data_IF_454402412761
#
_entry.id   IF_454402412761
#
_cell.length_a   1.000
_cell.length_b   1.000
_cell.length_c   1.000
_cell.angle_alpha   90.00
_cell.angle_beta   90.00
_cell.angle_gamma   90.00
#
_symmetry.space_group_name_H-M   'P 1'
#
loop_
_entity.id
_entity.type
_entity.pdbx_description
1 polymer ?
#
# COMPACT_ATOMS: atom_id res chain seq x y z
N UNK A 1 -11.09 -38.39 45.97
CA UNK A 1 -9.18 -37.70 45.10
C UNK A 1 -9.40 -36.62 45.39
N UNK A 2 -8.71 -36.26 46.53
CA UNK A 2 -8.37 -34.68 46.69
C UNK A 2 -7.52 -34.23 45.17
N UNK A 3 -7.82 -32.85 44.71
CA UNK A 3 -6.99 -32.48 43.87
C UNK A 3 -5.90 -32.18 44.55
N UNK A 4 -4.31 -33.00 44.77
CA UNK A 4 -3.35 -31.75 45.08
C UNK A 4 -2.30 -31.62 44.49
N UNK A 5 -2.23 -30.57 44.53
CA UNK A 5 -1.30 -29.84 43.33
C UNK A 5 -1.40 -28.47 43.32
N UNK A 6 -0.72 -27.49 43.83
CA UNK A 6 -0.93 -25.75 42.98
C UNK A 6 -1.79 -26.50 41.14
N UNK A 7 -2.86 -25.86 40.98
CA UNK A 7 -3.02 -25.33 39.28
C UNK A 7 -1.62 -25.06 38.50
N UNK A 8 -1.40 -25.94 37.88
CA UNK A 8 -0.37 -25.53 36.32
C UNK A 8 -1.21 -25.82 35.22
N UNK A 9 -1.19 -24.77 34.83
CA UNK A 9 -2.37 -24.29 33.20
C UNK A 9 -1.37 -25.21 32.41
N UNK A 10 0.04 -25.05 32.34
CA UNK A 10 0.67 -25.94 31.62
C UNK A 10 0.82 -27.23 31.30
N UNK A 11 1.25 -27.86 32.51
CA UNK A 11 0.93 -29.32 32.64
C UNK A 11 -0.68 -29.60 31.96
N UNK A 12 -1.96 -29.18 32.44
CA UNK A 12 -2.95 -29.47 32.64
C UNK A 12 -3.39 -29.37 31.10
N UNK A 13 -2.55 -28.46 30.12
CA UNK A 13 -3.35 -28.32 28.85
C UNK A 13 -2.46 -29.79 28.16
N UNK A 14 -0.91 -29.72 28.16
CA UNK A 14 -0.51 -30.82 27.72
C UNK A 14 -0.78 -32.37 28.03
N UNK A 15 -1.66 -32.52 29.20
CA UNK A 15 -2.11 -33.45 29.27
C UNK A 15 -3.66 -33.66 28.22
N UNK A 16 -4.60 -32.70 28.50
CA UNK A 16 -5.49 -32.75 27.70
C UNK A 16 -5.27 -32.89 26.35
N UNK A 17 -4.27 -31.85 25.46
CA UNK A 17 -3.92 -32.48 24.12
C UNK A 17 -3.23 -33.53 24.19
N UNK A 18 -2.64 -34.22 24.59
CA UNK A 18 -2.38 -35.80 24.71
C UNK A 18 -3.40 -36.85 24.48
N UNK A 19 -4.57 -36.27 25.55
CA UNK A 19 -5.81 -37.37 25.70
C UNK A 19 -6.11 -36.93 24.36
N UNK A 20 -6.94 -35.46 23.93
CA UNK A 20 -7.04 -35.56 22.45
C UNK A 20 -6.57 -36.19 21.52
N UNK A 21 -5.21 -35.92 21.64
CA UNK A 21 -4.69 -37.15 20.29
C UNK A 21 -4.94 -38.17 19.92
N UNK A 22 -4.57 -39.30 21.97
CA UNK A 22 -4.73 -40.16 21.46
C UNK A 22 -6.17 -41.39 21.27
N UNK A 23 -7.32 -40.37 22.06
CA UNK A 23 -8.73 -40.70 21.86
C UNK A 23 -9.09 -40.29 20.32
N UNK A 24 -8.29 -39.53 19.50
CA UNK A 24 -8.26 -38.71 18.24
C UNK A 24 -10.17 -38.26 18.22
N UNK A 25 -10.16 -37.85 19.23
CA UNK A 25 -11.25 -36.67 19.58
C UNK A 25 -11.55 -35.48 18.30
N UNK A 26 -10.55 -34.90 17.55
CA UNK A 26 -10.40 -33.99 16.31
C UNK A 26 -11.51 -34.83 15.78
N UNK A 27 -11.06 -36.04 15.46
CA UNK A 27 -11.91 -36.38 13.96
C UNK A 27 -13.54 -36.80 14.66
N UNK A 28 -13.39 -37.43 15.87
CA UNK A 28 -15.03 -37.80 16.07
C UNK A 28 -15.59 -36.51 16.03
N UNK A 29 -15.27 -35.05 16.84
CA UNK A 29 -15.49 -33.64 16.29
C UNK A 29 -16.40 -33.52 15.40
N UNK A 30 -15.38 -33.56 14.00
CA UNK A 30 -15.39 -33.22 12.99
C UNK A 30 -16.38 -34.34 12.32
N UNK A 31 -16.95 -35.39 12.40
CA UNK A 31 -18.09 -36.18 11.89
C UNK A 31 -19.01 -36.15 12.51
N UNK A 32 -19.11 -35.49 14.33
CA UNK A 32 -20.20 -35.98 14.98
C UNK A 32 -21.33 -35.56 14.44
N UNK A 33 -21.75 -34.58 13.77
CA UNK A 33 -22.93 -34.47 13.10
C UNK A 33 -23.21 -34.41 11.39
N UNK A 34 -21.99 -34.98 11.28
CA UNK A 34 -22.25 -35.33 9.46
C UNK A 34 -23.82 -35.73 9.31
N UNK A 35 -23.66 -35.29 7.90
CA UNK A 35 -25.01 -35.27 7.34
C UNK A 35 -26.31 -34.70 7.63
N UNK A 36 -26.37 -33.78 8.79
CA UNK A 36 -26.79 -32.27 9.36
C UNK A 36 -26.83 -31.13 8.65
N UNK A 37 -27.33 -30.05 8.86
CA UNK A 37 -27.40 -28.76 8.14
C UNK A 37 -26.27 -28.58 8.03
N UNK A 38 -25.54 -27.98 7.33
CA UNK A 38 -24.03 -27.33 7.20
C UNK A 38 -24.05 -26.05 7.77
N UNK A 39 -22.64 -25.75 8.11
CA UNK A 39 -22.23 -23.98 8.18
C UNK A 39 -20.65 -24.18 8.31
N UNK A 40 -21.16 -23.51 6.94
CA UNK A 40 -20.05 -23.74 6.20
C UNK A 40 -18.83 -22.52 6.35
N UNK A 41 -17.29 -22.65 6.75
CA UNK A 41 -16.65 -22.00 7.48
C UNK A 41 -15.17 -22.03 6.62
N UNK A 42 -14.93 -21.02 5.85
CA UNK A 42 -13.39 -20.80 4.72
C UNK A 42 -12.51 -19.84 5.48
N UNK A 43 -11.26 -20.58 6.57
CA UNK A 43 -10.35 -19.61 6.88
C UNK A 43 -9.97 -18.60 5.90
N UNK A 44 -10.10 -17.16 6.06
CA UNK A 44 -9.36 -15.93 5.55
C UNK A 44 -7.79 -16.70 5.89
N UNK A 45 -7.14 -16.91 4.55
CA UNK A 45 -5.65 -17.35 4.64
C UNK A 45 -4.62 -16.65 5.36
N UNK A 46 -3.76 -16.59 6.45
CA UNK A 46 -2.51 -16.28 6.55
C UNK A 46 -1.38 -15.99 5.66
N UNK A 47 -1.05 -15.27 5.57
CA UNK A 47 0.30 -15.12 4.13
C UNK A 47 1.62 -15.75 5.25
N UNK A 48 2.02 -16.62 4.58
CA UNK A 48 3.16 -18.12 5.59
C UNK A 48 4.41 -17.78 4.71
N UNK A 49 4.70 -16.02 5.13
CA UNK A 49 6.23 -15.60 4.92
C UNK A 49 6.85 -14.99 6.34
N UNK A 50 6.08 -15.85 7.47
CA UNK A 50 6.75 -15.64 9.06
C UNK A 50 5.73 -16.24 10.14
N UNK A 51 6.01 -15.98 11.47
CA UNK A 51 5.59 -16.64 12.16
C UNK A 51 4.45 -15.92 12.93
N UNK A 52 3.32 -16.86 13.58
CA UNK A 52 2.24 -16.49 14.24
C UNK A 52 2.46 -15.43 15.74
N UNK A 53 1.87 -14.05 15.50
CA UNK A 53 2.14 -13.09 16.34
C UNK A 53 0.69 -13.29 16.77
N UNK A 54 0.55 -12.71 18.36
CA UNK A 54 -0.62 -12.39 19.13
C UNK A 54 -1.98 -12.00 18.58
N UNK A 55 -1.74 -10.96 17.68
CA UNK A 55 -2.94 -10.72 16.87
C UNK A 55 -3.12 -11.75 15.63
N UNK A 56 -2.52 -12.71 15.69
CA UNK A 56 -3.34 -13.93 14.76
C UNK A 56 -3.79 -15.13 15.80
N UNK A 57 -3.30 -15.15 16.81
CA UNK A 57 -3.82 -16.00 17.98
C UNK A 57 -5.26 -15.53 18.16
N UNK A 58 -5.24 -14.36 18.61
CA UNK A 58 -6.69 -13.58 19.21
C UNK A 58 -7.84 -14.06 17.87
N UNK A 59 -7.11 -13.36 16.61
CA UNK A 59 -8.14 -13.77 15.63
C UNK A 59 -8.47 -15.07 15.32
N UNK A 60 -7.89 -16.19 15.57
CA UNK A 60 -8.46 -17.70 15.05
C UNK A 60 -8.64 -18.24 16.48
N UNK A 61 -8.55 -17.84 17.69
CA UNK A 61 -9.59 -17.79 19.16
C UNK A 61 -10.94 -17.86 18.71
N UNK A 62 -11.08 -16.61 18.52
CA UNK A 62 -12.23 -15.86 17.65
C UNK A 62 -13.20 -16.90 16.83
N UNK A 63 -12.51 -17.32 15.82
CA UNK A 63 -12.73 -18.24 15.26
C UNK A 63 -13.33 -19.58 15.96
N UNK A 64 -12.11 -20.19 16.28
CA UNK A 64 -12.97 -21.27 17.12
C UNK A 64 -13.82 -21.71 17.98
N UNK A 65 -13.86 -20.45 18.95
CA UNK A 65 -15.09 -20.53 20.08
C UNK A 65 -16.27 -20.21 18.88
N UNK A 66 -17.02 -19.57 17.79
CA UNK A 66 -18.19 -19.72 17.37
C UNK A 66 -17.91 -20.76 16.33
N UNK A 67 -17.36 -21.88 15.90
CA UNK A 67 -17.31 -22.89 15.37
C UNK A 67 -17.44 -24.20 16.19
N UNK A 68 -16.93 -24.15 17.76
CA UNK A 68 -17.34 -24.70 18.62
C UNK A 68 -18.84 -24.81 18.98
N UNK A 69 -19.23 -23.34 18.85
CA UNK A 69 -20.85 -23.00 19.41
C UNK A 69 -21.72 -23.97 18.19
N UNK A 70 -21.62 -24.07 16.99
CA UNK A 70 -21.92 -24.19 16.00
C UNK A 70 -22.53 -25.58 16.18
N UNK A 71 -21.23 -26.53 16.34
CA UNK A 71 -21.57 -27.44 16.80
C UNK A 71 -21.83 -28.33 17.51
N UNK A 72 -21.84 -27.62 19.08
CA UNK A 72 -22.29 -27.78 20.25
C UNK A 72 -23.97 -27.77 20.05
N UNK A 73 -24.60 -26.83 19.04
CA UNK A 73 -25.99 -26.59 18.24
C UNK A 73 -26.20 -27.53 17.75
N UNK A 74 -25.48 -28.63 16.75
CA UNK A 74 -25.65 -29.98 16.29
C UNK A 74 -25.53 -29.73 14.90
N UNK A 75 -24.81 -28.22 14.75
CA UNK A 75 -24.74 -27.81 12.92
C UNK A 75 -23.50 -29.09 12.28
N UNK A 76 -23.46 -29.17 11.18
CA UNK A 76 -22.07 -30.25 9.95
C UNK A 76 -21.12 -28.96 10.48
N UNK A 77 -20.41 -28.45 11.16
CA UNK A 77 -19.44 -27.22 10.58
C UNK A 77 -18.36 -27.97 9.71
N UNK A 78 -18.20 -27.31 8.78
CA UNK A 78 -17.06 -27.23 7.69
C UNK A 78 -16.41 -26.43 8.00
N UNK A 79 -15.18 -26.57 8.48
CA UNK A 79 -14.39 -26.11 8.23
C UNK A 79 -13.06 -26.26 8.24
N UNK A 80 -12.31 -25.13 7.25
CA UNK A 80 -11.25 -25.86 6.62
C UNK A 80 -10.21 -24.21 6.97
N UNK A 81 -8.55 -25.07 7.20
CA UNK A 81 -7.82 -23.87 7.12
C UNK A 81 -7.33 -23.28 5.56
N UNK A 82 -6.25 -22.63 5.71
CA UNK A 82 -6.03 -21.66 3.83
C UNK A 82 -4.61 -21.14 4.67
N UNK A 83 -3.89 -21.27 3.22
CA UNK A 83 -2.51 -20.62 3.13
C UNK A 83 -2.26 -19.42 2.07
N UNK A 84 -2.07 -18.41 2.57
CA UNK A 84 -1.51 -17.42 1.07
C UNK A 84 0.24 -17.32 1.05
N UNK A 85 0.26 -18.68 -0.14
CA UNK A 85 1.45 -18.53 -0.54
C UNK A 85 2.34 -18.06 -1.29
N UNK A 86 1.78 -16.99 -1.46
CA UNK A 86 2.22 -16.15 -3.01
C UNK A 86 2.44 -14.57 -3.25
N UNK A 87 3.10 -13.76 -4.05
CA UNK A 87 3.44 -12.82 -4.20
C UNK A 87 4.29 -11.95 -3.21
N UNK A 88 4.58 -10.69 -3.10
CA UNK A 88 5.28 -10.01 -2.65
C UNK A 88 5.69 -10.04 -1.29
N UNK A 89 5.07 -10.72 -0.78
CA UNK A 89 5.80 -10.62 1.13
C UNK A 89 6.48 -11.81 1.17
N UNK A 90 5.90 -13.23 0.38
CA UNK A 90 6.53 -14.94 0.85
C UNK A 90 7.92 -14.34 -0.50
N UNK A 91 8.13 -13.62 -1.45
CA UNK A 91 9.16 -13.12 -2.33
C UNK A 91 10.80 -12.45 -1.35
N UNK A 92 9.55 -11.37 -1.08
CA UNK A 92 10.96 -10.55 -0.16
C UNK A 92 11.56 -11.38 1.28
N UNK A 93 10.95 -12.25 1.63
CA UNK A 93 11.55 -13.28 2.46
C UNK A 93 12.22 -14.03 2.11
N UNK A 94 11.98 -14.85 0.94
CA UNK A 94 12.83 -15.68 0.35
C UNK A 94 14.27 -14.74 -0.06
N UNK A 95 14.24 -13.70 -0.62
CA UNK A 95 15.18 -13.01 -0.44
C UNK A 95 16.30 -12.39 0.55
N UNK A 96 15.85 -12.07 1.63
CA UNK A 96 16.11 -12.05 2.65
C UNK A 96 16.93 -13.31 3.48
N UNK A 97 16.32 -14.12 2.74
CA UNK A 97 17.26 -15.31 3.50
C UNK A 97 18.29 -16.14 2.44
N UNK A 98 18.28 -16.05 0.98
CA UNK A 98 19.15 -15.91 -0.07
C UNK A 98 19.89 -14.56 0.05
N UNK A 99 20.05 -13.37 0.84
CA UNK A 99 21.23 -12.51 0.75
C UNK A 99 20.43 -11.51 -0.38
N UNK A 100 19.78 -11.65 -1.31
CA UNK A 100 19.50 -10.74 -2.69
C UNK A 100 18.57 -9.51 -1.95
N UNK A 101 19.36 -8.81 -2.94
CA UNK A 101 19.26 -7.20 -2.93
C UNK A 101 18.47 -6.85 -4.05
N UNK A 102 18.37 -7.51 -5.29
CA UNK A 102 17.93 -6.55 -6.43
C UNK A 102 17.63 -7.45 -7.66
N UNK A 103 16.73 -7.75 -8.37
CA UNK A 103 16.40 -8.21 -9.46
C UNK A 103 16.98 -9.39 -10.34
N UNK A 104 18.54 -8.31 -10.88
CA UNK A 104 19.48 -8.57 -11.10
C UNK A 104 20.43 -10.27 -10.13
N UNK A 105 19.78 -10.03 -9.03
CA UNK A 105 20.17 -11.45 -8.36
C UNK A 105 19.43 -12.42 -8.19
N UNK A 106 18.47 -12.34 -8.64
CA UNK A 106 17.14 -13.47 -8.56
C UNK A 106 17.57 -13.88 -10.23
N UNK A 107 17.83 -12.90 -11.08
CA UNK A 107 18.11 -13.80 -12.28
C UNK A 107 19.54 -14.47 -12.44
N UNK A 108 20.71 -14.34 -12.05
CA UNK A 108 21.51 -15.12 -11.50
C UNK A 108 21.31 -16.40 -11.22
N UNK A 109 21.09 -16.32 -10.07
CA UNK A 109 20.39 -17.79 -8.95
C UNK A 109 19.64 -18.53 -9.86
N UNK A 110 18.29 -18.21 -11.17
CA UNK A 110 17.51 -18.61 -11.72
C UNK A 110 16.20 -18.56 -10.89
N UNK A 111 15.13 -18.06 -11.92
CA UNK A 111 13.52 -18.27 -11.17
C UNK A 111 13.66 -19.54 -10.91
N UNK A 112 13.66 -20.77 -11.24
CA UNK A 112 13.35 -22.17 -11.16
C UNK A 112 13.62 -22.33 -9.91
N UNK A 113 14.97 -21.91 -8.96
CA UNK A 113 15.77 -21.97 -7.66
C UNK A 113 15.31 -21.13 -7.10
N UNK A 114 14.75 -19.52 -7.49
CA UNK A 114 13.88 -18.87 -6.42
C UNK A 114 12.91 -19.32 -6.04
N UNK A 115 11.63 -19.90 -7.29
CA UNK A 115 10.09 -20.67 -6.82
C UNK A 115 11.09 -21.36 -5.56
N UNK A 116 12.02 -22.72 -6.42
CA UNK A 116 11.95 -24.06 -5.15
C UNK A 116 12.20 -23.34 -3.92
N UNK A 117 13.31 -22.61 -3.58
CA UNK A 117 13.26 -21.74 -2.21
C UNK A 117 12.30 -21.28 -1.76
N UNK A 118 11.56 -20.57 -2.14
CA UNK A 118 10.45 -19.83 -1.72
C UNK A 118 9.07 -20.98 -1.05
N UNK A 119 9.29 -21.82 -2.44
CA UNK A 119 7.95 -23.10 -1.62
C UNK A 119 8.83 -23.34 -0.37
N UNK A 120 10.15 -24.14 -0.24
CA UNK A 120 10.73 -24.38 0.91
C UNK A 120 10.54 -23.79 2.35
N UNK A 121 10.66 -21.84 1.72
CA UNK A 121 9.81 -21.08 2.86
C UNK A 121 8.66 -20.88 3.41
N UNK A 122 7.98 -21.21 2.37
CA UNK A 122 6.21 -21.48 2.43
C UNK A 122 6.05 -23.33 3.53
N UNK A 123 6.46 -24.18 3.04
CA UNK A 123 6.29 -25.14 3.71
C UNK A 123 6.91 -25.26 5.21
N UNK A 124 7.75 -24.58 5.31
CA UNK A 124 8.60 -24.42 6.58
C UNK A 124 7.51 -23.47 7.50
N UNK A 125 7.02 -22.88 7.04
CA UNK A 125 6.24 -21.72 7.85
C UNK A 125 5.15 -22.62 8.08
N UNK A 126 4.37 -22.76 7.46
CA UNK A 126 3.12 -23.81 7.32
C UNK A 126 3.04 -25.20 8.17
N UNK A 127 4.60 -25.36 8.68
CA UNK A 127 4.78 -25.93 9.74
C UNK A 127 4.66 -25.66 11.20
N UNK A 128 5.26 -24.54 11.12
CA UNK A 128 5.71 -23.46 12.61
C UNK A 128 3.80 -23.53 12.85
N UNK A 129 2.74 -22.80 12.04
CA UNK A 129 1.75 -22.25 11.91
C UNK A 129 0.75 -23.03 12.36
N UNK A 130 1.17 -24.10 11.92
CA UNK A 130 0.29 -25.85 11.95
C UNK A 130 0.50 -25.82 13.61
N UNK A 131 1.89 -26.07 14.18
CA UNK A 131 1.97 -26.47 15.52
C UNK A 131 1.52 -25.29 16.25
N UNK A 132 1.90 -24.07 16.43
CA UNK A 132 1.20 -23.42 16.92
C UNK A 132 -0.58 -23.21 17.25
N UNK A 133 -0.85 -23.66 16.26
CA UNK A 133 -2.30 -23.54 16.12
C UNK A 133 -2.91 -24.90 16.99
N UNK A 134 -2.31 -25.98 16.61
CA UNK A 134 -2.90 -27.03 17.46
C UNK A 134 -2.48 -26.79 19.17
N UNK A 135 -1.06 -26.05 19.34
CA UNK A 135 -1.26 -25.71 21.08
C UNK A 135 -2.02 -24.62 21.08
N UNK A 136 -2.68 -23.74 20.42
CA UNK A 136 -3.53 -23.18 20.67
C UNK A 136 -5.24 -23.49 21.28
N UNK A 137 -5.10 -24.63 20.93
CA UNK A 137 -6.40 -25.77 20.39
C UNK A 137 -7.42 -25.43 19.16
N UNK A 138 -6.59 -24.94 18.25
CA UNK A 138 -7.65 -24.38 17.17
C UNK A 138 -8.12 -25.32 16.24
N UNK A 139 -9.09 -25.74 16.11
CA UNK A 139 -9.60 -27.00 15.44
C UNK A 139 -10.21 -26.70 13.75
N UNK A 140 -9.26 -26.40 12.82
CA UNK A 140 -9.47 -26.57 11.80
C UNK A 140 -8.58 -27.89 10.83
N UNK A 141 -9.41 -27.74 9.68
CA UNK A 141 -9.19 -29.03 8.73
C UNK A 141 -7.93 -28.46 8.39
N UNK A 142 -6.81 -29.18 8.83
CA UNK A 142 -5.59 -28.12 8.39
C UNK A 142 -4.83 -29.42 7.24
N UNK A 143 -5.26 -30.40 7.73
CA UNK A 143 -4.90 -31.55 6.26
C UNK A 143 -5.45 -31.45 5.06
N UNK A 144 -6.55 -31.00 4.89
CA UNK A 144 -7.40 -30.46 3.47
C UNK A 144 -7.22 -28.70 3.29
N UNK A 145 -6.41 -28.48 4.41
CA UNK A 145 -6.36 -26.68 4.04
C UNK A 145 -5.94 -26.24 2.46
N UNK A 146 -6.51 -25.55 2.39
CA UNK A 146 -6.16 -25.06 0.23
C UNK A 146 -4.84 -24.07 0.52
N UNK A 147 -4.12 -24.06 -0.35
CA UNK A 147 -2.43 -23.19 -0.32
C UNK A 147 -3.23 -22.75 -2.20
N UNK A 148 -2.60 -21.18 -1.98
CA UNK A 148 -2.85 -20.52 -3.14
C UNK A 148 -1.60 -21.01 -4.20
N UNK A 149 -0.93 -21.16 -3.46
CA UNK A 149 0.43 -22.14 -4.95
C UNK A 149 0.22 -23.51 -5.54
N UNK A 150 -1.12 -23.89 -5.07
CA UNK A 150 -1.59 -25.51 -5.91
C UNK A 150 -2.18 -25.30 -6.93
N UNK A 151 -2.08 -26.54 -7.87
CA UNK A 151 -2.46 -25.73 -9.34
C UNK A 151 -4.07 -25.59 -9.63
N UNK A 152 -4.58 -26.79 -8.95
CA UNK A 152 -6.13 -26.27 -8.96
C UNK A 152 -6.99 -24.93 -8.38
N UNK A 153 -5.84 -24.52 -7.33
CA UNK A 153 -6.14 -22.92 -6.72
C UNK A 153 -5.99 -22.17 -7.96
N UNK A 154 -4.65 -22.21 -8.33
CA UNK A 154 -4.30 -21.30 -9.60
C UNK A 154 -5.38 -21.50 -10.88
N UNK A 155 -5.43 -22.52 -11.03
CA UNK A 155 -6.69 -22.94 -12.33
C UNK A 155 -8.10 -22.22 -12.28
N UNK A 156 -8.56 -22.30 -11.07
CA UNK A 156 -9.66 -21.30 -10.24
C UNK A 156 -9.52 -19.99 -10.85
N UNK A 157 -8.54 -19.47 -10.44
CA UNK A 157 -7.90 -17.84 -10.75
C UNK A 157 -7.88 -17.65 -11.87
N UNK A 158 -7.01 -18.41 -12.43
CA UNK A 158 -7.57 -18.27 -14.44
C UNK A 158 -8.43 -18.35 -14.75
N UNK A 159 -9.60 -19.39 -14.12
CA UNK A 159 -10.85 -19.52 -14.71
C UNK A 159 -11.67 -17.94 -14.39
N UNK A 160 -11.53 -17.04 -13.12
CA UNK A 160 -11.97 -16.15 -12.88
C UNK A 160 -11.63 -14.75 -13.64
N UNK A 161 -10.27 -14.39 -14.00
CA UNK A 161 -9.49 -13.90 -14.62
C UNK A 161 -10.45 -13.81 -16.22
N UNK A 162 -10.23 -14.79 -16.87
CA UNK A 162 -11.19 -15.30 -17.86
C UNK A 162 -12.76 -14.76 -17.92
N UNK A 163 -13.26 -15.05 -16.57
CA UNK A 163 -14.42 -14.07 -16.58
C UNK A 163 -15.00 -12.62 -16.91
N UNK A 164 -13.73 -12.17 -15.73
CA UNK A 164 -13.81 -10.84 -16.12
C UNK A 164 -13.55 -10.05 -17.47
N UNK A 165 -12.47 -10.85 -17.72
CA UNK A 165 -12.03 -10.63 -19.29
C UNK A 165 -13.21 -10.82 -20.66
N UNK A 166 -14.02 -11.70 -20.49
CA UNK A 166 -15.11 -11.86 -20.73
C UNK A 166 -16.09 -11.00 -20.56
N UNK A 167 -16.46 -10.25 -19.24
CA UNK A 167 -16.81 -9.59 -19.15
C UNK A 167 -17.15 -7.94 -19.56
N UNK A 168 -15.57 -7.70 -20.23
CA UNK A 168 -14.87 -6.37 -20.09
C UNK A 168 -14.39 -5.56 -19.02
N UNK A 169 -14.33 -6.16 -17.87
CA UNK A 169 -13.80 -5.88 -16.67
C UNK A 169 -12.08 -5.85 -16.50
N UNK A 170 -11.46 -6.64 -17.21
CA UNK A 170 -10.21 -6.28 -17.30
C UNK A 170 -9.76 -5.84 -18.50
N UNK A 171 -8.88 -4.44 -18.65
CA UNK A 171 -8.83 -3.74 -19.34
C UNK A 171 -7.00 -3.30 -18.97
N UNK A 172 -6.63 -3.40 -20.02
CA UNK A 172 -5.12 -2.46 -20.07
C UNK A 172 -5.09 -0.98 -20.18
N UNK A 173 -4.28 -0.34 -19.12
CA UNK A 173 -4.18 1.36 -19.32
C UNK A 173 -2.66 1.54 -18.82
N UNK A 174 -2.34 2.78 -19.15
CA UNK A 174 -1.25 3.60 -18.80
C UNK A 174 -1.87 4.75 -17.88
N UNK A 175 -0.92 4.27 -16.46
CA UNK A 175 -1.76 5.04 -15.33
C UNK A 175 -0.44 5.44 -14.51
N UNK A 176 -0.23 6.31 -13.37
CA UNK A 176 -0.10 6.76 -12.43
C UNK A 176 -0.12 5.72 -11.17
N UNK A 177 0.40 5.22 -11.09
CA UNK A 177 0.60 4.15 -10.03
C UNK A 177 1.54 3.99 -8.52
N UNK A 178 1.04 3.74 -7.60
CA UNK A 178 2.12 3.58 -6.27
C UNK A 178 3.25 2.85 -6.88
N UNK A 179 4.48 3.16 -6.84
CA UNK A 179 5.61 2.09 -7.49
C UNK A 179 6.57 1.93 -6.34
N UNK A 180 7.05 0.45 -6.10
CA UNK A 180 8.26 0.33 -5.47
C UNK A 180 9.38 0.27 -6.56
N UNK A 181 10.68 1.20 -6.19
CA UNK A 181 11.64 1.17 -7.23
C UNK A 181 12.80 0.00 -6.96
N UNK A 182 12.38 -0.60 -5.69
CA UNK A 182 13.64 -1.70 -5.50
C UNK A 182 12.66 -3.17 -5.60
N UNK A 183 11.48 -3.23 -5.60
CA UNK A 183 11.01 -4.33 -5.91
C UNK A 183 10.15 -3.97 -7.37
N UNK A 184 11.12 -3.13 -8.21
CA UNK A 184 10.20 -2.53 -9.62
C UNK A 184 9.28 -3.18 -10.16
N UNK A 185 8.21 -3.11 -9.44
CA UNK A 185 7.06 -3.10 -9.40
C UNK A 185 5.16 -2.51 -8.82
N UNK A 186 4.77 -2.09 -9.64
CA UNK A 186 3.52 -1.05 -9.28
C UNK A 186 2.83 -2.11 -8.17
N UNK A 187 2.09 -1.44 -7.05
CA UNK A 187 1.34 -1.66 -5.84
C UNK A 187 -0.13 -1.61 -5.99
N UNK A 188 -0.78 -1.61 -5.01
CA UNK A 188 -2.21 -1.80 -4.98
C UNK A 188 -2.05 -0.49 -3.65
N UNK A 189 -3.49 -0.28 -3.42
CA UNK A 189 -3.70 1.12 -2.59
C UNK A 189 -4.32 0.26 -1.67
N UNK A 190 -3.94 -0.81 -1.31
CA UNK A 190 -4.26 -2.04 0.11
C UNK A 190 -2.69 -1.91 0.78
N UNK A 191 -1.93 -2.16 -0.85
CA UNK A 191 -0.37 -2.21 0.26
C UNK A 191 -0.03 -1.14 0.41
N UNK A 192 -0.36 0.16 -0.27
CA UNK A 192 0.20 1.28 0.25
C UNK A 192 -0.41 2.26 1.52
N UNK A 193 -1.50 1.32 2.00
CA UNK A 193 -2.00 1.77 3.27
C UNK A 193 -1.40 1.17 4.51
N UNK A 194 -0.93 -0.13 4.23
CA UNK A 194 -0.18 -0.67 5.44
C UNK A 194 1.59 -0.06 5.75
N UNK A 195 1.92 0.27 4.84
CA UNK A 195 3.30 0.83 5.06
C UNK A 195 3.70 2.45 5.14
N UNK A 196 2.80 3.52 5.48
CA UNK A 196 2.74 5.02 5.64
C UNK A 196 3.84 4.68 6.86
N UNK A 197 4.61 5.72 6.71
CA UNK A 197 5.97 6.20 7.84
C UNK A 197 6.09 7.28 8.33
N UNK A 198 6.20 8.08 9.14
CA UNK A 198 7.32 9.41 8.99
C UNK A 198 8.40 9.34 8.45
N UNK A 199 8.28 10.24 7.26
CA UNK A 199 9.93 10.70 6.99
C UNK A 199 10.03 11.93 6.81
N UNK A 200 11.54 12.30 7.17
CA UNK A 200 11.89 13.83 6.63
C UNK A 200 12.05 13.95 5.28
N UNK A 201 11.40 14.97 4.73
CA UNK A 201 11.60 15.26 2.70
C UNK A 201 11.80 16.66 3.31
N UNK A 202 12.57 17.06 2.03
CA UNK A 202 12.79 18.31 1.51
C UNK A 202 11.42 19.27 1.50
N UNK A 203 11.25 20.75 1.92
CA UNK A 203 10.37 21.50 1.65
C UNK A 203 10.64 22.78 1.16
N UNK A 204 10.47 22.90 -0.25
CA UNK A 204 11.06 24.05 -0.81
C UNK A 204 10.29 24.82 -2.21
N UNK A 205 10.67 25.88 -1.57
CA UNK A 205 9.83 27.12 -2.76
C UNK A 205 10.64 27.25 -3.83
N UNK A 206 9.98 27.24 -5.62
CA UNK A 206 10.43 27.50 -6.34
C UNK A 206 10.11 27.96 -7.12
N UNK A 207 10.82 29.14 -7.98
CA UNK A 207 10.61 30.50 -8.65
C UNK A 207 10.70 30.34 -10.07
N UNK A 208 9.39 30.65 -10.85
CA UNK A 208 9.00 29.90 -12.33
C UNK A 208 8.83 31.28 -12.81
N UNK A 209 9.81 32.07 -13.60
CA UNK A 209 9.19 33.12 -14.32
C UNK A 209 8.72 33.31 -15.33
N UNK A 210 7.69 34.14 -15.42
CA UNK A 210 7.08 34.21 -16.19
C UNK A 210 7.93 35.21 -17.77
N UNK A 211 6.80 34.36 -19.15
CA UNK A 211 8.07 34.41 -20.38
C UNK A 211 7.11 35.55 -20.61
N UNK A 212 8.80 36.32 -20.93
CA UNK A 212 8.20 37.94 -21.13
C UNK A 212 8.30 38.88 -20.14
N UNK A 213 8.97 38.46 -18.78
CA UNK A 213 9.10 38.83 -17.79
C UNK A 213 10.78 38.41 -17.30
N UNK A 214 11.51 40.01 -16.95
CA UNK A 214 12.34 39.87 -16.41
C UNK A 214 12.65 39.78 -14.79
N UNK A 215 11.17 39.71 -14.03
CA UNK A 215 11.25 39.52 -12.09
C UNK A 215 10.14 39.41 -11.79
N UNK A 216 9.13 39.03 -12.89
CA UNK A 216 7.62 38.37 -12.42
C UNK A 216 7.50 36.79 -12.11
N UNK A 217 7.37 36.36 -11.06
CA UNK A 217 7.48 35.04 -10.05
C UNK A 217 6.28 33.95 -10.08
N UNK A 218 6.09 33.02 -10.79
CA UNK A 218 4.92 32.11 -9.76
C UNK A 218 5.83 31.45 -9.21
N UNK A 219 5.47 31.20 -8.14
CA UNK A 219 5.81 30.59 -6.87
C UNK A 219 5.48 29.08 -6.05
N UNK A 220 6.04 28.41 -6.73
CA UNK A 220 5.19 27.06 -6.13
C UNK A 220 5.80 26.42 -5.06
N UNK A 221 5.38 25.44 -4.27
CA UNK A 221 6.11 25.14 -3.42
C UNK A 221 5.80 23.36 -3.78
N UNK A 222 7.12 22.76 -3.39
CA UNK A 222 6.83 21.34 -3.46
C UNK A 222 8.03 20.57 -2.05
N UNK A 223 7.69 19.33 -1.89
CA UNK A 223 8.09 18.03 -1.18
C UNK A 223 8.94 17.06 -1.75
N UNK A 224 8.61 17.12 -3.14
CA UNK A 224 9.47 16.29 -4.25
C UNK A 224 10.35 16.86 -5.06
N UNK A 225 11.00 17.21 -4.86
CA UNK A 225 12.21 18.12 -5.38
C UNK A 225 12.54 17.18 -7.17
N UNK A 226 12.37 16.30 -7.01
CA UNK A 226 12.92 15.46 -8.08
C UNK A 226 11.61 15.37 -9.46
N UNK A 227 10.69 15.74 -8.64
CA UNK A 227 9.79 15.81 -10.06
C UNK A 227 9.89 17.46 -10.36
N UNK A 228 10.25 17.70 -10.15
CA UNK A 228 10.44 19.29 -11.27
C UNK A 228 11.54 19.05 -12.38
N UNK A 229 11.99 18.21 -12.43
CA UNK A 229 12.35 17.60 -13.81
C UNK A 229 11.22 17.32 -15.11
N UNK A 230 10.59 17.20 -14.48
CA UNK A 230 9.03 16.23 -14.92
C UNK A 230 7.93 17.05 -15.29
N UNK A 231 8.24 18.79 -14.66
CA UNK A 231 7.16 19.75 -14.80
C UNK A 231 6.67 20.18 -15.76
N UNK A 232 5.20 20.23 -16.43
CA UNK A 232 4.61 20.27 -17.49
C UNK A 232 3.78 21.31 -17.22
N UNK A 233 2.99 21.99 -16.32
CA UNK A 233 2.19 22.87 -15.57
C UNK A 233 2.28 23.33 -14.15
N UNK A 234 1.78 24.59 -13.72
CA UNK A 234 1.76 24.98 -12.58
C UNK A 234 -0.21 24.97 -12.83
N UNK A 235 -0.64 24.20 -11.88
CA UNK A 235 -2.26 24.57 -11.48
C UNK A 235 -2.47 25.72 -10.04
N UNK A 236 -3.30 26.36 -10.50
CA UNK A 236 -4.26 27.06 -10.00
C UNK A 236 -6.22 27.09 -9.60
N UNK A 237 -6.26 27.37 -8.70
CA UNK A 237 -7.55 27.06 -8.34
C UNK A 237 -9.04 28.38 -9.27
N UNK A 238 -9.35 28.12 -10.15
CA UNK A 238 -9.87 29.10 -10.94
C UNK A 238 -10.60 30.59 -10.00
N UNK A 239 -11.46 29.73 -8.90
CA UNK A 239 -12.27 30.61 -8.00
C UNK A 239 -10.94 31.29 -6.96
N UNK A 240 -10.48 30.83 -6.38
CA UNK A 240 -9.48 31.79 -5.20
C UNK A 240 -8.95 32.95 -5.49
N UNK A 241 -8.88 33.73 -4.82
CA UNK A 241 -8.00 34.64 -4.74
C UNK A 241 -6.31 34.53 -4.78
N UNK A 242 -6.11 35.38 -6.16
CA UNK A 242 -4.17 35.29 -5.60
C UNK A 242 -3.97 37.13 -5.62
N UNK A 243 -2.69 37.08 -5.43
CA UNK A 243 -1.71 38.60 -4.96
C UNK A 243 -0.84 38.11 -6.02
N UNK A 244 -0.30 39.65 -6.54
CA UNK A 244 1.22 39.36 -6.88
C UNK A 244 1.69 40.52 -5.53
N UNK A 245 3.10 39.98 -5.21
CA UNK A 245 3.61 40.56 -4.03
C UNK A 245 4.94 41.07 -4.53
N UNK A 246 5.22 42.45 -4.30
CA UNK A 246 6.86 42.48 -4.55
C UNK A 246 7.66 42.61 -3.08
N UNK A 247 8.54 41.50 -3.58
CA UNK A 247 9.65 41.37 -3.08
C UNK A 247 10.94 41.57 -3.21
N UNK A 248 12.03 42.77 -2.70
CA UNK A 248 12.86 43.57 -2.96
C UNK A 248 12.26 44.28 -4.54
N UNK A 249 12.78 43.84 -5.85
CA UNK A 249 13.06 44.35 -7.07
C UNK A 249 12.48 42.98 -7.85
N UNK A 250 11.35 42.01 -7.35
CA UNK A 250 10.74 40.96 -7.79
C UNK A 250 9.47 40.72 -7.36
N UNK A 251 8.41 40.45 -8.45
CA UNK A 251 6.85 40.02 -7.87
C UNK A 251 6.70 38.80 -8.09
N UNK A 252 6.46 38.28 -6.88
CA UNK A 252 5.81 36.80 -7.00
C UNK A 252 4.61 36.63 -6.69
N UNK A 253 4.07 35.92 -7.57
CA UNK A 253 2.35 35.26 -7.11
C UNK A 253 2.33 34.25 -7.08
N UNK A 254 1.67 34.25 -5.88
CA UNK A 254 1.24 33.32 -5.03
C UNK A 254 -0.42 33.76 -4.55
N UNK A 255 -1.20 32.36 -3.44
CA UNK A 255 -2.53 32.81 -3.06
C UNK A 255 -2.58 33.39 -2.39
N UNK A 256 -3.82 34.41 -1.62
CA UNK A 256 -3.74 35.50 -0.95
C UNK A 256 -3.65 34.98 0.28
N UNK A 257 -4.50 33.96 0.48
CA UNK A 257 -4.51 33.14 2.01
C UNK A 257 -2.96 33.24 2.60
N UNK A 258 -1.98 32.63 1.71
CA UNK A 258 -1.12 31.95 2.39
C UNK A 258 0.18 32.64 2.21
N UNK A 259 -0.20 34.18 2.09
CA UNK A 259 1.48 34.78 1.91
C UNK A 259 1.85 34.97 3.12
N UNK A 260 1.16 35.30 4.10
CA UNK A 260 1.58 35.66 5.25
C UNK A 260 3.22 34.00 5.53
N UNK A 261 2.29 32.93 5.55
CA UNK A 261 2.84 31.24 5.76
C UNK A 261 4.40 31.65 5.08
N UNK A 262 3.68 31.53 3.92
CA UNK A 262 5.08 31.66 2.67
C UNK A 262 6.06 32.44 3.06
N UNK A 263 5.91 33.76 3.37
CA UNK A 263 6.93 34.70 3.35
C UNK A 263 7.51 34.68 4.78
N UNK A 264 6.69 34.09 5.75
CA UNK A 264 7.43 33.90 7.27
C UNK A 264 8.09 32.44 7.01
N UNK A 265 8.06 31.68 6.36
CA UNK A 265 8.69 30.53 6.14
C UNK A 265 10.03 30.69 5.32
N UNK A 266 9.76 31.60 4.83
CA UNK A 266 11.48 32.18 3.87
C UNK A 266 12.07 33.69 4.63
N UNK A 267 11.40 33.86 5.71
CA UNK A 267 11.75 35.23 6.68
C UNK A 267 11.96 36.60 5.59
N UNK A 268 11.04 36.30 4.91
CA UNK A 268 11.09 37.51 4.06
C UNK A 268 10.26 38.93 4.69
N UNK A 269 10.55 39.48 5.83
CA UNK A 269 9.99 40.63 6.72
C UNK A 269 9.44 42.02 5.82
N UNK A 270 9.86 42.21 4.78
CA UNK A 270 9.97 43.12 3.92
C UNK A 270 9.02 42.63 2.63
N UNK A 271 7.84 43.13 2.08
CA UNK A 271 7.24 42.70 1.30
C UNK A 271 5.55 43.68 0.74
N UNK A 272 5.38 43.74 -0.29
CA UNK A 272 3.83 45.13 -0.29
C UNK A 272 3.04 44.33 -1.16
N UNK A 273 2.05 43.70 -0.94
CA UNK A 273 0.49 43.68 -2.07
C UNK A 273 0.66 44.55 -3.00
N UNK A 274 0.80 44.18 -4.07
CA UNK A 274 0.73 45.45 -5.44
C UNK A 274 -0.56 44.99 -6.20
N UNK A 275 -1.49 43.46 -6.09
CA UNK A 275 -2.40 43.21 -6.87
C UNK A 275 -2.92 42.24 -6.70
N UNK A 276 -4.36 42.15 -6.64
CA UNK A 276 -5.50 40.95 -6.28
C UNK A 276 -5.90 40.54 -7.10
N UNK A 277 -5.96 39.44 -7.52
CA UNK A 277 -6.93 38.60 -8.87
C UNK A 277 -7.63 37.39 -8.68
N UNK A 278 -8.47 37.08 -9.09
CA UNK A 278 -8.85 35.83 -9.05
C UNK A 278 -8.18 34.51 -9.90
N UNK A 279 -8.02 33.46 -9.19
CA UNK A 279 -6.61 32.50 -9.98
C UNK A 279 -7.24 32.14 -11.60
N UNK A 280 -8.82 32.42 -12.02
CA UNK A 280 -8.92 32.53 -13.29
C UNK A 280 -8.16 32.97 -14.05
N UNK A 281 -7.74 34.60 -14.02
CA UNK A 281 -6.89 35.61 -14.10
C UNK A 281 -5.11 35.34 -15.03
N UNK A 282 -5.02 33.77 -14.07
CA UNK A 282 -3.68 33.29 -14.02
C UNK A 282 -3.46 32.38 -15.42
N UNK A 283 -4.46 31.33 -15.73
CA UNK A 283 -5.19 30.36 -16.80
C UNK A 283 -4.78 30.81 -18.08
N UNK A 284 -3.43 30.15 -18.51
CA UNK A 284 -2.87 30.35 -19.76
C UNK A 284 -1.74 31.15 -19.62
N UNK A 285 -1.25 32.08 -18.72
CA UNK A 285 -0.25 32.56 -18.42
C UNK A 285 1.08 31.26 -18.56
N UNK A 286 2.14 31.78 -19.30
CA UNK A 286 3.83 31.07 -19.73
C UNK A 286 4.79 31.08 -18.80
N UNK A 287 5.29 30.47 -18.47
CA UNK A 287 6.71 30.56 -18.05
C UNK A 287 7.53 29.54 -18.47
N UNK A 288 8.73 30.23 -17.81
CA UNK A 288 9.59 29.01 -18.56
C UNK A 288 10.23 28.44 -17.47
N UNK A 289 10.44 26.92 -18.02
CA UNK A 289 10.67 26.01 -16.89
C UNK A 289 11.87 26.30 -16.29
N UNK A 290 11.99 26.26 -14.92
CA UNK A 290 13.57 26.53 -14.04
C UNK A 290 14.73 25.96 -13.93
N UNK A 291 14.48 24.85 -14.72
CA UNK A 291 15.35 23.72 -15.15
C UNK A 291 15.78 23.42 -16.42
N UNK A 292 15.67 24.57 -18.00
CA UNK A 292 15.42 24.28 -19.27
C UNK A 292 16.61 24.34 -19.58
N UNK A 293 17.54 24.53 -19.14
CA UNK A 293 19.22 24.39 -19.27
C UNK A 293 19.69 23.13 -19.03
N UNK A 294 19.36 22.54 -17.69
CA UNK A 294 19.68 21.09 -17.69
C UNK A 294 18.70 20.08 -18.19
N UNK A 295 17.72 20.27 -18.75
CA UNK A 295 16.31 19.49 -19.00
C UNK A 295 16.08 20.32 -20.65
N UNK A 296 16.95 20.41 -21.80
CA UNK A 296 16.57 20.62 -22.74
C UNK A 296 15.35 20.28 -23.94
N UNK A 297 14.91 19.12 -23.05
CA UNK A 297 13.91 18.59 -24.06
C UNK A 297 12.53 19.41 -23.97
N UNK A 298 12.59 20.07 -22.89
CA UNK A 298 11.64 20.77 -22.72
C UNK A 298 11.64 22.48 -23.50
N UNK A 299 12.23 22.46 -23.97
CA UNK A 299 12.48 23.73 -24.87
C UNK A 299 11.55 23.25 -26.21
N UNK A 300 11.19 21.92 -26.60
CA UNK A 300 10.73 21.37 -28.06
C UNK A 300 8.96 21.32 -27.36
N UNK A 301 8.51 21.54 -25.90
CA UNK A 301 6.95 21.26 -25.68
C UNK A 301 6.28 22.37 -26.17
N UNK A 302 5.16 22.34 -26.71
CA UNK A 302 4.20 23.12 -26.98
C UNK A 302 2.98 23.16 -26.01
N UNK A 303 2.22 24.01 -25.78
CA UNK A 303 1.31 24.40 -25.10
C UNK A 303 0.49 23.12 -24.95
N UNK A 304 -0.27 22.28 -23.97
CA UNK A 304 -0.22 23.09 -22.87
C UNK A 304 0.87 23.27 -22.09
N UNK A 305 1.94 22.93 -22.31
CA UNK A 305 3.42 22.59 -21.20
C UNK A 305 3.63 24.21 -21.40
N UNK A 306 4.08 24.37 -20.08
CA UNK A 306 4.79 25.35 -19.38
C UNK A 306 3.62 26.95 -19.38
N UNK A 307 2.83 26.22 -19.10
CA UNK A 307 1.50 27.29 -18.75
C UNK A 307 0.51 26.64 -17.50
N UNK A 308 0.26 28.27 -16.50
CA UNK A 308 -0.91 27.94 -16.21
C UNK A 308 -2.27 27.04 -16.08
N UNK A 309 -2.63 26.52 -15.64
CA UNK A 309 -3.96 25.61 -15.87
C UNK A 309 -4.72 25.72 -14.60
N UNK A 310 -6.14 25.91 -14.79
CA UNK A 310 -7.53 25.59 -13.85
C UNK A 310 -7.08 24.23 -13.20
N UNK A 311 -7.12 24.36 -11.96
CA UNK A 311 -7.61 23.53 -10.95
C UNK A 311 -8.00 23.13 -10.02
N UNK A 312 -9.38 23.02 -9.27
CA UNK A 312 -10.03 22.63 -8.34
C UNK A 312 -9.76 21.82 -6.98
N UNK A 313 -8.77 21.15 -7.27
CA UNK A 313 -8.29 20.48 -6.20
C UNK A 313 -7.02 21.15 -5.58
N UNK A 314 -6.59 22.37 -6.20
CA UNK A 314 -5.75 23.06 -5.22
C UNK A 314 -6.44 23.77 -4.20
N UNK A 315 -5.94 23.74 -3.03
CA UNK A 315 -6.07 23.83 -1.68
C UNK A 315 -5.14 25.43 -1.26
N UNK A 316 -5.72 25.83 -0.41
CA UNK A 316 -5.37 27.13 0.00
C UNK A 316 -5.06 26.72 1.69
N UNK A 317 -4.65 25.84 2.37
CA UNK A 317 -4.15 25.20 3.69
C UNK A 317 -2.97 25.39 3.48
N UNK A 318 -2.18 25.06 2.62
CA UNK A 318 -0.77 24.55 2.53
C UNK A 318 -0.03 25.06 1.46
N UNK A 319 0.91 25.21 1.66
CA UNK A 319 2.22 25.41 0.12
C UNK A 319 2.16 27.06 0.09
N UNK A 320 1.73 27.63 -1.41
CA UNK A 320 1.48 28.86 -2.17
C UNK A 320 0.15 28.93 -2.80
N UNK A 321 -0.96 27.48 -2.99
CA UNK A 321 -1.82 27.82 -3.73
C UNK A 321 -1.37 27.67 -5.42
N UNK A 322 0.11 27.82 -5.56
CA UNK A 322 0.04 27.62 -7.17
C UNK A 322 1.19 25.91 -6.94
N UNK A 323 0.57 25.14 -7.40
CA UNK A 323 1.24 23.97 -7.55
C UNK A 323 1.71 23.25 -9.01
N UNK A 324 3.10 22.95 -8.56
CA UNK A 324 3.80 22.54 -9.87
C UNK A 324 2.98 20.94 -10.66
N UNK A 325 2.82 21.00 -11.46
CA UNK A 325 2.06 19.33 -12.34
C UNK A 325 2.87 19.09 -13.13
N UNK A 326 3.53 17.31 -12.62
CA UNK A 326 4.34 16.76 -13.31
C UNK A 326 3.27 15.43 -13.71
N UNK A 327 2.87 15.37 -15.06
CA UNK A 327 1.88 14.55 -14.80
C UNK A 327 2.26 12.92 -14.86
N UNK A 328 3.03 12.63 -15.15
CA UNK A 328 3.76 11.47 -15.15
C UNK A 328 4.32 10.83 -13.88
N UNK A 329 3.82 11.56 -12.45
CA UNK A 329 4.01 11.29 -11.17
C UNK A 329 3.05 11.82 -10.47
N UNK A 330 2.01 12.44 -10.74
CA UNK A 330 0.42 12.42 -9.86
C UNK A 330 -0.09 14.04 -10.82
#
# INVERSE_FOLDING_TARGET
MGLAGRYDPLSVEEEIARWWSENRILEKVFRRNEGGPVFPFLEGPPTVNGYMHVGHARGRIYKDIVLRFHEMNGLYVWRRGGWDCLGLPTELETEKRLGIRSKKDIERIGMERFVEEANKLVDYYIDHWRKASERLAVWLDYDNAYQTRHESYMEHVWWLIEQAHKRGDLVESYRVVPFCPRCETPLSSHEVAQGYEEVEDPSIYVKFRLQGSSNQYIVIWTTTPWTLVANEAVAVNPYEEYVRVKVGDEYWILASKLVALVLGALDVMNYEVVERFKGSALVGLRYEHPLIEEVPAHRGHEPPAHTVIEAEFVTMEEGTGCVHIAPAHG
#
